data_IF_452469622026
#
_entry.id   IF_452469622026
#
_cell.length_a   1.000
_cell.length_b   1.000
_cell.length_c   1.000
_cell.angle_alpha   90.00
_cell.angle_beta   90.00
_cell.angle_gamma   90.00
#
_symmetry.space_group_name_H-M   'P 1'
#
loop_
_entity.id
_entity.type
_entity.pdbx_description
1 polymer ?
#
# COMPACT_ATOMS: atom_id res chain seq x y z
N UNK A 1 -0.59 26.89 13.24
CA UNK A 1 -1.62 26.27 12.38
C UNK A 1 -1.91 25.22 11.68
N UNK A 2 -2.56 23.92 12.04
CA UNK A 2 -3.26 22.72 11.97
C UNK A 2 -3.62 22.59 10.76
N UNK A 3 -2.97 21.39 10.34
CA UNK A 3 -3.43 20.61 8.86
C UNK A 3 -4.85 20.70 8.51
N UNK A 4 -5.04 20.44 9.68
CA UNK A 4 -6.74 20.74 9.96
C UNK A 4 -7.16 21.43 9.27
N UNK A 5 -7.12 22.76 10.01
CA UNK A 5 -7.47 23.98 9.20
C UNK A 5 -7.50 24.46 8.00
N UNK A 6 -5.83 24.34 7.24
CA UNK A 6 -6.03 24.63 5.66
C UNK A 6 -6.86 23.66 5.12
N UNK A 7 -6.70 22.01 5.53
CA UNK A 7 -7.55 21.04 4.14
C UNK A 7 -8.83 21.02 4.56
N UNK A 8 -9.48 21.02 5.56
CA UNK A 8 -11.12 22.06 6.32
C UNK A 8 -11.38 23.21 5.26
N UNK A 9 -10.36 24.26 5.18
CA UNK A 9 -10.91 25.28 4.38
C UNK A 9 -10.42 25.66 2.74
N UNK A 10 -9.82 24.57 2.59
CA UNK A 10 -9.65 24.20 0.92
C UNK A 10 -10.47 23.11 0.18
N UNK A 11 -11.19 22.05 1.17
CA UNK A 11 -11.51 21.05 0.84
C UNK A 11 -13.27 21.11 0.85
N UNK A 12 -13.53 22.13 1.71
CA UNK A 12 -14.50 22.03 2.03
C UNK A 12 -15.78 21.48 3.36
N UNK A 13 -14.79 20.97 3.80
CA UNK A 13 -15.53 19.66 4.50
C UNK A 13 -15.21 20.05 6.10
N UNK A 14 -16.18 20.64 6.83
CA UNK A 14 -16.28 20.52 8.41
C UNK A 14 -16.46 19.63 8.83
N UNK A 15 -16.56 18.42 8.65
CA UNK A 15 -16.78 17.12 9.06
C UNK A 15 -15.17 16.58 10.34
N UNK A 16 -16.30 16.79 11.15
CA UNK A 16 -15.34 16.41 12.62
C UNK A 16 -14.44 14.58 12.49
N UNK A 17 -14.82 13.56 11.62
CA UNK A 17 -13.97 12.72 11.54
C UNK A 17 -13.61 12.81 10.25
N UNK A 18 -13.14 13.94 9.59
CA UNK A 18 -11.68 14.25 8.27
C UNK A 18 -10.43 13.46 8.43
N UNK A 19 -10.13 14.03 10.03
CA UNK A 19 -8.69 13.06 9.64
C UNK A 19 -8.39 11.78 10.43
N UNK A 20 -9.57 11.40 10.84
CA UNK A 20 -9.58 9.80 10.68
C UNK A 20 -9.66 9.09 9.22
N UNK A 21 -9.96 10.32 8.33
CA UNK A 21 -10.40 9.30 6.48
C UNK A 21 -8.49 9.81 6.47
N UNK A 22 -8.29 10.77 6.67
CA UNK A 22 -6.72 11.29 6.11
C UNK A 22 -5.95 9.62 6.58
N UNK A 23 -6.15 9.89 8.00
CA UNK A 23 -4.72 8.84 8.61
C UNK A 23 -4.96 7.52 8.19
N UNK A 24 -6.26 7.16 8.02
CA UNK A 24 -6.50 5.73 7.28
C UNK A 24 -5.66 5.56 5.76
N UNK A 25 -6.05 6.29 5.15
CA UNK A 25 -5.59 6.63 3.79
C UNK A 25 -3.95 6.64 3.95
N UNK A 26 -3.41 7.54 4.85
CA UNK A 26 -2.08 7.54 5.21
C UNK A 26 -1.25 6.65 5.47
N UNK A 27 -1.69 5.71 6.29
CA UNK A 27 -1.10 4.83 7.17
C UNK A 27 -1.02 3.25 5.80
N UNK A 28 -2.28 3.16 5.28
CA UNK A 28 -2.02 2.17 4.16
C UNK A 28 -1.00 2.34 3.18
N UNK A 29 -1.19 3.58 2.75
CA UNK A 29 -0.05 4.44 1.82
C UNK A 29 1.42 3.74 1.88
N UNK A 30 1.72 4.62 3.66
CA UNK A 30 2.59 4.40 4.03
C UNK A 30 3.12 3.11 4.43
N UNK A 31 2.39 2.34 4.46
CA UNK A 31 2.87 0.97 4.79
C UNK A 31 3.47 0.58 2.61
N UNK A 32 2.39 0.65 1.98
CA UNK A 32 2.89 0.04 0.50
C UNK A 32 4.45 0.97 0.44
N UNK A 33 4.12 1.92 0.31
CA UNK A 33 5.84 2.74 -0.07
C UNK A 33 7.19 2.29 0.55
N UNK A 34 6.61 1.82 2.01
CA UNK A 34 8.00 1.45 2.47
C UNK A 34 8.64 0.39 2.57
N UNK A 35 7.36 -0.80 2.42
CA UNK A 35 7.17 -2.28 1.85
C UNK A 35 7.53 -2.20 0.76
N UNK A 36 7.28 -2.04 -0.87
CA UNK A 36 7.83 -1.70 -2.42
C UNK A 36 9.18 -1.47 -1.86
N UNK A 37 9.47 -0.45 -1.65
CA UNK A 37 11.05 0.69 -1.75
C UNK A 37 12.09 -0.45 -0.55
N UNK A 38 11.89 -1.16 0.03
CA UNK A 38 12.48 -1.76 1.26
C UNK A 38 13.02 -3.04 0.24
N UNK A 39 11.80 -3.92 -0.04
CA UNK A 39 11.76 -5.16 -1.27
C UNK A 39 12.41 -4.94 -2.13
N UNK A 40 12.72 -3.57 -2.91
CA UNK A 40 13.51 -3.23 -4.16
C UNK A 40 14.27 -3.15 -3.87
N UNK A 41 15.12 -2.94 -2.76
CA UNK A 41 16.17 -2.85 -2.55
C UNK A 41 17.42 -4.06 -1.71
N UNK A 42 15.93 -4.84 -1.77
CA UNK A 42 16.67 -5.79 -0.89
C UNK A 42 17.62 -7.11 -1.54
N UNK A 43 18.05 -7.29 -2.18
CA UNK A 43 18.54 -8.06 -3.13
C UNK A 43 19.66 -7.34 -3.17
N UNK A 44 19.92 -5.87 -3.27
CA UNK A 44 21.39 -5.07 -3.72
C UNK A 44 22.15 -4.87 -2.15
N UNK A 45 20.89 -4.70 -1.16
CA UNK A 45 21.80 -4.27 0.03
C UNK A 45 22.46 -5.93 0.63
N UNK A 46 21.51 -7.26 0.29
CA UNK A 46 22.04 -7.84 0.86
C UNK A 46 22.81 -8.71 0.05
N UNK A 47 23.50 -8.38 -1.21
CA UNK A 47 24.69 -8.51 -2.06
C UNK A 47 25.72 -9.52 -1.80
N UNK A 48 26.50 -9.19 -0.41
CA UNK A 48 27.44 -9.66 0.16
C UNK A 48 27.42 -10.99 0.81
N UNK A 49 25.52 -11.18 1.36
CA UNK A 49 25.39 -12.10 2.13
C UNK A 49 24.71 -13.04 1.31
N UNK A 50 24.54 -12.80 0.05
CA UNK A 50 23.61 -14.14 -1.58
C UNK A 50 25.54 -14.45 -2.35
N UNK A 51 26.77 -13.83 -2.25
CA UNK A 51 27.72 -14.37 -2.99
C UNK A 51 28.24 -15.82 -1.83
N UNK A 52 28.32 -15.19 -0.19
CA UNK A 52 28.57 -16.22 0.52
C UNK A 52 27.78 -17.71 1.31
N UNK A 53 26.74 -17.19 0.81
CA UNK A 53 25.49 -18.00 1.83
C UNK A 53 23.99 -18.57 0.52
N UNK A 54 23.93 -19.82 0.42
CA UNK A 54 23.10 -20.37 -0.47
C UNK A 54 21.58 -20.02 0.76
N UNK A 55 20.95 -19.02 0.35
CA UNK A 55 19.76 -18.99 0.57
C UNK A 55 18.82 -18.30 -0.35
N UNK A 56 17.60 -19.03 -0.43
CA UNK A 56 16.37 -18.77 -1.66
C UNK A 56 16.50 -16.88 -1.73
N UNK A 57 16.48 -16.59 -3.01
CA UNK A 57 16.62 -15.00 -2.97
C UNK A 57 15.55 -14.29 -2.87
N UNK A 58 14.81 -15.03 -2.82
CA UNK A 58 12.87 -14.53 -2.72
C UNK A 58 12.68 -14.02 -1.14
N UNK A 59 13.30 -14.75 -0.38
CA UNK A 59 13.75 -14.66 1.43
C UNK A 59 13.38 -12.69 1.89
N UNK A 60 14.90 -12.33 0.53
CA UNK A 60 15.11 -11.20 1.29
C UNK A 60 14.10 -9.92 0.77
N UNK A 61 13.24 -9.76 -0.37
CA UNK A 61 12.20 -8.73 -0.22
C UNK A 61 11.36 -9.25 0.60
N UNK A 62 10.76 -10.37 0.84
CA UNK A 62 10.04 -10.92 1.30
C UNK A 62 9.86 -10.62 2.98
N UNK A 63 11.04 -10.94 3.39
CA UNK A 63 11.40 -10.64 4.79
C UNK A 63 11.53 -8.95 5.35
N UNK A 64 11.89 -7.87 4.02
CA UNK A 64 11.33 -6.93 3.80
C UNK A 64 10.32 -6.44 4.08
N UNK A 65 9.60 -7.05 3.12
CA UNK A 65 7.71 -6.40 3.28
C UNK A 65 7.21 -7.14 4.47
N UNK A 66 7.37 -8.00 5.05
CA UNK A 66 6.96 -8.58 6.81
C UNK A 66 7.34 -7.99 7.75
N UNK A 67 9.12 -7.09 7.86
CA UNK A 67 9.12 -6.42 8.60
C UNK A 67 8.55 -4.70 8.83
N UNK A 68 8.58 -4.38 7.22
CA UNK A 68 7.46 -3.17 7.33
C UNK A 68 5.77 -3.60 7.54
N UNK A 69 5.02 -4.93 7.46
CA UNK A 69 3.98 -4.89 7.70
C UNK A 69 3.79 -5.04 9.41
N UNK A 70 5.01 -5.68 10.11
CA UNK A 70 4.72 -5.60 11.62
C UNK A 70 4.82 -3.81 12.16
N UNK A 71 5.54 -3.16 11.73
CA UNK A 71 5.45 -1.45 11.34
C UNK A 71 4.28 -0.95 11.30
N UNK A 72 3.87 -1.27 10.41
CA UNK A 72 2.71 -0.83 10.08
C UNK A 72 1.14 -1.57 10.75
N UNK A 73 1.54 -2.48 11.22
CA UNK A 73 0.93 -3.24 12.67
C UNK A 73 0.47 -2.12 13.73
N UNK A 74 1.61 -1.62 14.16
CA UNK A 74 2.01 -1.46 15.51
C UNK A 74 1.70 0.69 15.27
N UNK A 75 1.30 0.75 13.86
CA UNK A 75 0.85 2.09 13.72
C UNK A 75 -0.54 2.48 13.38
N UNK A 76 -1.13 1.03 13.51
CA UNK A 76 -2.72 0.52 13.09
C UNK A 76 -3.12 1.10 14.83
N UNK A 77 -2.77 0.40 16.01
CA UNK A 77 -2.86 0.45 17.39
C UNK A 77 -3.10 2.68 17.32
N UNK A 78 -2.29 3.35 16.82
CA UNK A 78 -2.64 4.71 17.01
C UNK A 78 -3.56 5.69 16.20
N UNK A 79 -4.04 4.55 15.16
CA UNK A 79 -5.01 4.85 14.42
C UNK A 79 -6.51 4.66 15.65
N UNK A 80 -6.62 3.20 15.67
CA UNK A 80 -7.67 3.02 16.73
C UNK A 80 -7.71 4.66 18.26
N UNK A 81 -6.41 4.66 18.64
CA UNK A 81 -6.30 5.48 19.49
C UNK A 81 -7.18 6.83 19.26
N UNK A 82 -6.58 7.26 18.14
CA UNK A 82 -6.80 8.39 17.46
C UNK A 82 -8.91 8.63 17.12
N UNK A 83 -8.97 7.42 16.49
CA UNK A 83 -10.34 6.98 16.19
C UNK A 83 -11.58 6.75 17.52
N UNK A 84 -11.17 6.64 18.50
CA UNK A 84 -11.96 6.50 19.84
C UNK A 84 -11.83 8.18 20.77
N UNK A 85 -10.85 8.66 20.96
CA UNK A 85 -10.88 10.31 20.79
C UNK A 85 -11.88 11.17 20.17
N UNK A 86 -11.76 11.18 18.68
CA UNK A 86 -12.64 11.51 17.70
C UNK A 86 -14.38 10.62 17.61
N UNK A 87 -14.40 9.79 18.38
CA UNK A 87 -15.64 9.36 19.17
C UNK A 87 -16.32 8.53 18.02
N UNK A 88 -15.18 7.81 17.34
CA UNK A 88 -15.77 7.08 15.87
C UNK A 88 -15.56 5.27 16.39
N UNK A 89 -16.56 5.03 16.88
CA UNK A 89 -16.88 3.76 17.54
C UNK A 89 -16.66 2.25 16.88
N UNK A 90 -16.11 1.65 17.73
CA UNK A 90 -15.49 0.56 16.37
C UNK A 90 -16.58 -0.29 16.86
N UNK A 91 -17.41 -0.55 15.26
CA UNK A 91 -18.74 -1.35 15.44
C UNK A 91 -17.99 -2.99 14.41
N UNK A 92 -19.01 -3.95 15.28
CA UNK A 92 -18.51 -5.29 14.31
C UNK A 92 -17.70 -5.04 12.37
N UNK A 93 -18.20 -4.56 12.17
CA UNK A 93 -17.29 -4.30 10.72
C UNK A 93 -15.92 -3.94 10.82
N UNK A 94 -15.32 -3.63 11.59
CA UNK A 94 -13.84 -3.64 12.31
C UNK A 94 -13.28 -4.73 11.94
N UNK A 95 -14.03 -5.65 12.37
CA UNK A 95 -13.79 -7.35 11.66
C UNK A 95 -13.39 -7.55 10.34
N UNK A 96 -14.10 -6.77 9.93
CA UNK A 96 -13.90 -6.81 8.04
C UNK A 96 -12.75 -6.07 7.43
N UNK A 97 -12.02 -5.19 8.32
CA UNK A 97 -10.94 -4.53 8.30
C UNK A 97 -9.89 -5.45 7.94
N UNK A 98 -9.77 -6.44 8.68
CA UNK A 98 -8.57 -7.37 8.41
C UNK A 98 -8.41 -7.70 6.60
N UNK A 99 -9.60 -8.23 5.82
CA UNK A 99 -9.28 -8.38 4.61
C UNK A 99 -8.50 -8.14 3.43
N UNK A 100 -9.01 -6.17 3.72
CA UNK A 100 -8.35 -5.49 2.98
C UNK A 100 -6.21 -5.53 3.41
N UNK A 101 -6.61 -5.25 4.57
CA UNK A 101 -4.87 -5.41 5.58
C UNK A 101 -3.98 -6.71 4.64
N UNK A 102 -5.03 -7.88 4.65
CA UNK A 102 -4.48 -9.11 4.38
C UNK A 102 -3.89 -9.01 2.57
N UNK A 103 -4.89 -8.06 2.32
CA UNK A 103 -4.78 -7.90 0.85
C UNK A 103 -3.85 -6.88 0.34
N UNK A 104 -3.57 -6.07 1.05
CA UNK A 104 -2.80 -4.82 0.83
C UNK A 104 -1.00 -5.67 1.13
N UNK A 105 -1.25 -6.82 2.05
CA UNK A 105 -0.13 -7.15 1.92
C UNK A 105 0.64 -8.14 1.27
N UNK A 106 -0.16 -8.60 0.54
CA UNK A 106 -0.17 -9.42 -0.80
C UNK A 106 -0.08 -9.01 -1.91
N UNK A 107 -0.20 -7.55 -1.89
CA UNK A 107 -0.35 -6.87 -3.23
C UNK A 107 1.19 -6.28 -3.10
N UNK A 108 1.57 -5.34 -2.01
CA UNK A 108 2.90 -5.20 -1.51
C UNK A 108 3.37 -5.74 -2.26
N UNK A 109 3.70 -7.27 -1.22
CA UNK A 109 4.64 -8.53 -1.82
C UNK A 109 4.77 -8.50 -3.20
N UNK A 110 3.73 -8.93 -4.33
CA UNK A 110 3.71 -8.99 -5.19
C UNK A 110 4.51 -8.16 -6.13
N UNK A 111 4.13 -6.72 -5.76
CA UNK A 111 4.84 -5.62 -6.78
C UNK A 111 5.87 -5.19 -6.38
N UNK A 112 6.63 -5.67 -4.66
CA UNK A 112 7.69 -5.87 -3.97
C UNK A 112 8.69 -6.77 -4.93
N UNK A 113 8.39 -7.99 -5.39
CA UNK A 113 9.00 -9.15 -6.13
C UNK A 113 9.34 -8.41 -7.62
N UNK A 114 8.49 -7.91 -7.85
CA UNK A 114 8.78 -7.23 -9.55
C UNK A 114 9.66 -6.36 -9.66
N UNK A 115 9.80 -4.89 -8.57
CA UNK A 115 10.20 -3.98 -8.44
C UNK A 115 11.78 -4.44 -7.68
N UNK A 116 11.84 -5.62 -7.06
CA UNK A 116 13.18 -6.29 -6.79
C UNK A 116 14.49 -6.64 -7.51
N UNK A 117 13.29 -7.46 -8.87
CA UNK A 117 13.95 -8.00 -9.91
C UNK A 117 14.33 -6.72 -10.90
N UNK A 118 13.18 -5.93 -11.26
CA UNK A 118 14.01 -5.13 -11.76
C UNK A 118 14.98 -4.15 -11.60
N UNK A 119 15.08 -3.75 -10.19
CA UNK A 119 16.19 -2.95 -9.43
C UNK A 119 17.34 -3.55 -9.57
N UNK A 120 17.74 -4.99 -9.82
CA UNK A 120 18.85 -5.66 -9.93
C UNK A 120 19.36 -5.02 -10.88
N UNK A 121 19.06 -5.02 -11.98
CA UNK A 121 19.24 -4.75 -13.80
C UNK A 121 18.95 -3.23 -13.90
N UNK A 122 18.59 -2.42 -13.01
CA UNK A 122 18.05 -0.85 -13.50
C UNK A 122 17.96 -0.37 -12.01
N UNK A 123 19.37 0.43 -11.56
CA UNK A 123 19.36 1.43 -10.45
C UNK A 123 18.72 2.30 -10.39
N UNK A 124 18.33 2.81 -11.40
CA UNK A 124 17.23 4.59 -11.69
C UNK A 124 16.26 3.84 -11.05
N UNK A 125 15.60 2.67 -11.40
CA UNK A 125 14.67 2.31 -10.97
C UNK A 125 14.37 3.04 -9.42
N UNK A 126 15.20 2.76 -8.60
CA UNK A 126 14.95 4.15 -7.14
C UNK A 126 13.71 5.22 -7.53
N UNK A 127 14.12 5.93 -8.41
CA UNK A 127 14.08 7.54 -8.58
C UNK A 127 13.01 6.88 -9.29
N UNK A 128 12.74 6.71 -10.53
CA UNK A 128 11.21 6.25 -11.42
C UNK A 128 10.60 5.85 -10.58
N UNK A 129 10.62 4.66 -9.29
CA UNK A 129 9.35 4.37 -8.66
C UNK A 129 8.90 5.19 -7.35
N UNK A 130 10.08 6.33 -6.94
CA UNK A 130 9.67 7.74 -5.91
C UNK A 130 8.75 8.43 -6.57
N UNK A 131 8.77 8.52 -7.65
CA UNK A 131 8.19 9.54 -8.80
C UNK A 131 6.38 8.64 -8.71
N UNK A 132 6.74 7.35 -9.09
CA UNK A 132 5.23 6.64 -9.20
C UNK A 132 4.62 6.17 -8.22
N UNK A 133 4.98 6.01 -6.68
CA UNK A 133 4.63 6.34 -5.61
C UNK A 133 3.84 8.13 -5.68
N UNK A 134 4.64 8.92 -5.72
CA UNK A 134 4.11 10.34 -5.74
C UNK A 134 2.34 10.27 -6.03
N UNK A 135 2.48 9.77 -7.51
CA UNK A 135 1.38 9.58 -8.49
C UNK A 135 0.54 8.80 -7.61
N UNK A 136 0.55 7.63 -7.74
CA UNK A 136 -0.29 6.69 -6.97
C UNK A 136 -0.94 7.63 -6.03
N UNK A 137 -0.50 8.25 -4.72
CA UNK A 137 -0.79 8.94 -3.45
C UNK A 137 -1.69 10.08 -3.58
N UNK A 138 -1.68 10.27 -5.12
CA UNK A 138 -2.10 11.15 -5.66
C UNK A 138 -3.83 11.10 -6.59
N UNK A 139 -3.40 9.88 -6.79
CA UNK A 139 -4.49 8.63 -7.62
C UNK A 139 -5.41 8.08 -6.31
N UNK A 140 -4.85 7.46 -4.82
CA UNK A 140 -5.57 7.00 -4.11
C UNK A 140 -6.66 7.77 -3.30
N UNK A 141 -6.87 9.11 -4.00
CA UNK A 141 -8.16 9.68 -2.86
C UNK A 141 -7.43 9.93 -1.35
N UNK A 142 -6.37 10.13 -1.17
CA UNK A 142 -5.80 10.03 0.45
C UNK A 142 -6.54 11.71 1.14
N UNK A 143 -6.10 12.31 0.70
CA UNK A 143 -6.82 13.75 0.70
C UNK A 143 -7.59 13.97 0.67
N UNK A 144 -8.60 13.73 -0.57
CA UNK A 144 -9.82 14.36 -0.65
C UNK A 144 -10.98 13.35 -1.24
N UNK A 145 -12.40 13.82 -1.24
CA UNK A 145 -13.51 12.61 -0.82
C UNK A 145 -13.17 12.34 -2.59
N UNK A 146 -13.72 11.29 -2.91
CA UNK A 146 -13.47 10.49 -4.18
C UNK A 146 -15.02 11.17 -5.24
N UNK A 147 -16.19 11.36 -4.54
CA UNK A 147 -17.36 12.12 -4.80
C UNK A 147 -17.11 13.23 -6.14
N UNK A 148 -16.29 13.90 -5.64
CA UNK A 148 -16.01 15.14 -6.65
C UNK A 148 -15.54 14.47 -8.32
N UNK A 149 -14.29 13.35 -8.55
CA UNK A 149 -13.90 12.89 -9.21
C UNK A 149 -14.52 11.70 -9.96
N UNK A 150 -15.43 10.82 -9.40
CA UNK A 150 -16.49 10.12 -9.83
C UNK A 150 -17.26 10.55 -10.73
N UNK A 151 -17.52 12.32 -10.07
CA UNK A 151 -18.87 12.60 -10.97
C UNK A 151 -17.62 13.59 -12.37
N UNK A 152 -16.84 13.55 -12.32
CA UNK A 152 -16.51 14.58 -13.34
C UNK A 152 -15.67 13.87 -14.33
N UNK A 153 -15.91 12.30 -14.80
CA UNK A 153 -15.72 11.51 -15.84
C UNK A 153 -14.23 10.70 -15.71
N UNK A 154 -13.36 11.46 -14.77
CA UNK A 154 -11.80 10.84 -14.48
C UNK A 154 -12.21 9.58 -13.45
N UNK A 155 -13.24 9.43 -13.05
CA UNK A 155 -13.34 7.97 -11.70
C UNK A 155 -13.01 6.53 -12.40
N UNK A 156 -12.59 6.71 -13.45
CA UNK A 156 -11.85 5.33 -14.05
C UNK A 156 -10.51 5.23 -13.27
N UNK A 157 -9.64 5.97 -13.30
CA UNK A 157 -8.27 6.24 -12.57
C UNK A 157 -8.27 5.82 -11.35
N UNK A 158 -8.93 6.18 -10.38
CA UNK A 158 -9.54 5.82 -9.23
C UNK A 158 -9.68 3.93 -8.89
N UNK A 159 -10.47 3.61 -10.13
CA UNK A 159 -10.90 2.49 -10.34
C UNK A 159 -9.89 1.52 -10.51
N UNK A 160 -9.00 2.12 -11.51
CA UNK A 160 -8.07 0.87 -11.48
C UNK A 160 -6.90 0.94 -10.78
N UNK A 161 -6.63 2.03 -9.62
CA UNK A 161 -5.36 1.97 -8.84
C UNK A 161 -5.92 1.11 -7.45
N UNK A 162 -5.48 -0.43 -7.42
CA UNK A 162 -5.87 -1.08 -6.53
C UNK A 162 -5.49 -0.98 -5.55
N UNK A 163 -4.79 0.62 -4.78
CA UNK A 163 -4.09 0.84 -3.41
C UNK A 163 -5.63 1.42 -3.11
N UNK A 164 -6.08 2.21 -4.33
CA UNK A 164 -7.79 3.02 -3.55
C UNK A 164 -8.60 2.16 -3.56
N UNK A 165 -9.04 1.20 -4.09
CA UNK A 165 -9.90 -0.10 -3.87
C UNK A 165 -9.93 -0.81 -2.19
N UNK A 166 -8.29 -0.98 -1.86
CA UNK A 166 -7.99 -1.23 -0.51
C UNK A 166 -8.36 -0.18 0.53
N UNK A 167 -8.06 0.78 0.32
CA UNK A 167 -7.76 1.83 1.21
C UNK A 167 -9.77 2.25 1.14
N UNK A 168 -10.23 2.27 0.33
CA UNK A 168 -11.70 2.46 0.21
C UNK A 168 -12.37 1.88 1.20
N UNK A 169 -12.24 0.54 1.22
CA UNK A 169 -12.88 -0.84 1.77
C UNK A 169 -12.65 -0.83 3.34
N UNK A 170 -10.60 -0.67 3.14
CA UNK A 170 -10.47 -0.18 4.81
C UNK A 170 -10.94 0.57 5.17
N UNK A 171 -11.69 1.60 4.79
CA UNK A 171 -12.50 3.52 5.64
C UNK A 171 -13.69 2.81 5.60
N UNK A 172 -14.70 2.05 4.66
CA UNK A 172 -15.90 1.46 4.88
C UNK A 172 -15.68 0.86 6.28
N UNK A 173 -14.65 -0.11 6.55
CA UNK A 173 -15.01 -1.30 7.43
C UNK A 173 -14.93 -0.33 8.87
N UNK A 174 -13.72 0.94 8.64
CA UNK A 174 -13.57 1.99 10.41
C UNK A 174 -14.20 2.84 10.60
N UNK A 175 -15.33 3.26 9.57
CA UNK A 175 -16.44 3.80 9.83
C UNK A 175 -17.89 3.39 9.93
N UNK A 176 -17.73 1.65 10.15
CA UNK A 176 -19.40 1.28 10.07
C UNK A 176 -19.92 0.66 9.22
N UNK A 177 -19.49 0.87 7.58
CA UNK A 177 -20.61 0.77 6.54
C UNK A 177 -19.80 -0.79 5.71
N UNK A 178 -20.78 -1.17 5.17
CA UNK A 178 -20.61 -2.81 4.65
C UNK A 178 -19.56 -2.32 3.47
N UNK A 179 -18.66 -3.55 3.33
CA UNK A 179 -17.72 -3.28 2.04
C UNK A 179 -18.47 -3.36 0.74
N UNK A 180 -17.50 -2.97 -0.28
CA UNK A 180 -18.09 -2.57 -1.28
C UNK A 180 -17.48 -3.96 -2.24
N UNK A 181 -18.16 -4.51 -2.23
CA UNK A 181 -18.01 -6.71 -2.75
C UNK A 181 -17.34 -6.26 -4.74
N UNK A 182 -17.61 -5.61 -4.99
CA UNK A 182 -16.93 -4.91 -6.63
C UNK A 182 -15.50 -4.42 -5.99
N UNK A 183 -15.15 -3.64 -5.34
CA UNK A 183 -13.96 -3.07 -5.36
C UNK A 183 -13.07 -4.53 -4.46
N UNK A 184 -13.38 -5.44 -3.97
CA UNK A 184 -12.94 -6.39 -2.72
C UNK A 184 -12.40 -7.48 -4.45
N UNK A 185 -13.50 -7.62 -4.58
CA UNK A 185 -13.05 -8.65 -6.39
C UNK A 185 -12.06 -8.36 -6.71
N UNK A 186 -12.40 -7.03 -7.16
CA UNK A 186 -11.15 -6.37 -8.08
C UNK A 186 -9.88 -6.33 -7.54
N UNK A 187 -9.56 -5.82 -5.62
CA UNK A 187 -8.47 -6.17 -4.82
C UNK A 187 -7.94 -7.17 -5.13
N UNK A 188 -8.97 -8.43 -4.76
CA UNK A 188 -8.39 -9.88 -4.57
C UNK A 188 -7.38 -10.33 -6.30
N UNK A 189 -8.31 -9.81 -7.75
CA UNK A 189 -7.64 -9.91 -8.74
C UNK A 189 -6.36 -9.74 -8.64
N UNK A 190 -6.38 -8.26 -8.90
CA UNK A 190 -4.93 -7.22 -8.40
C UNK A 190 -3.85 -8.15 -7.57
N UNK A 191 -4.01 -8.39 -6.41
CA UNK A 191 -3.35 -8.98 -5.61
C UNK A 191 -2.28 -10.34 -6.17
N UNK A 192 -3.72 -11.08 -6.57
CA UNK A 192 -3.41 -12.77 -7.29
C UNK A 192 -2.40 -12.41 -8.50
N UNK A 193 -2.66 -11.92 -9.59
CA UNK A 193 -2.64 -11.71 -10.53
C UNK A 193 -0.61 -10.67 -10.00
N UNK A 194 -0.81 -9.69 -9.26
CA UNK A 194 0.51 -9.08 -9.03
C UNK A 194 1.77 -10.32 -7.91
N UNK A 195 1.26 -11.14 -7.19
CA UNK A 195 1.77 -11.96 -7.05
C UNK A 195 2.31 -13.02 -7.79
N UNK A 196 1.28 -13.36 -8.56
CA UNK A 196 1.79 -14.60 -9.80
C UNK A 196 3.09 -13.52 -10.83
N UNK A 197 2.46 -13.51 -11.52
CA UNK A 197 3.35 -11.95 -12.24
C UNK A 197 5.12 -11.63 -11.59
N UNK A 198 4.59 -11.42 -10.20
CA UNK A 198 5.87 -11.01 -9.45
C UNK A 198 6.67 -12.14 -9.23
N UNK A 199 6.53 -13.75 -8.65
CA UNK A 199 7.20 -14.81 -8.95
C UNK A 199 7.59 -15.49 -9.85
N UNK A 200 7.13 -15.39 -10.85
CA UNK A 200 7.08 -15.38 -12.44
C UNK A 200 8.53 -15.26 -12.84
N UNK A 201 8.17 -13.48 -12.52
CA UNK A 201 9.18 -12.59 -12.99
C UNK A 201 10.86 -13.22 -12.60
N UNK A 202 10.26 -13.28 -10.81
CA UNK A 202 11.51 -13.11 -10.21
C UNK A 202 12.84 -14.63 -10.35
N UNK A 203 11.37 -15.25 -10.63
CA UNK A 203 11.94 -17.10 -10.57
C UNK A 203 12.90 -17.55 -12.22
N UNK A 204 12.25 -16.44 -13.03
CA UNK A 204 13.15 -16.38 -14.35
C UNK A 204 14.61 -15.78 -14.22
N UNK A 205 14.50 -14.64 -13.62
CA UNK A 205 15.67 -14.04 -14.01
C UNK A 205 16.83 -13.87 -12.67
N UNK A 206 16.60 -15.06 -11.53
CA UNK A 206 16.94 -15.07 -9.89
C UNK A 206 18.31 -15.46 -9.97
N UNK A 207 18.43 -16.17 -11.19
CA UNK A 207 20.34 -17.46 -11.57
C UNK A 207 20.80 -16.04 -12.24
N UNK A 208 20.37 -14.83 -13.07
CA UNK A 208 21.19 -13.67 -13.35
C UNK A 208 21.69 -12.69 -12.56
N UNK A 209 20.94 -12.86 -10.85
CA UNK A 209 21.12 -11.49 -10.34
C UNK A 209 22.87 -12.07 -10.02
N UNK A 210 23.29 -13.02 -9.91
CA UNK A 210 25.01 -13.16 -9.34
C UNK A 210 25.73 -12.06 -9.70
N UNK A 211 25.22 -12.26 -11.29
CA UNK A 211 25.92 -11.36 -12.59
C UNK A 211 26.20 -9.67 -12.19
N UNK A 212 25.29 -9.18 -11.62
CA UNK A 212 24.77 -8.03 -11.50
C UNK A 212 24.22 -7.57 -10.11
N UNK A 213 25.02 -8.15 -9.18
CA UNK A 213 25.18 -8.04 -8.12
C UNK A 213 26.36 -7.10 -7.38
#
# INVERSE_FOLDING_TARGET
MCIRDRFGTLFGNKDPHFPVYILCGRLMYSFFSSATNGAMKAIRTNAGMIKKVYVPKYIYPLSSVLFNYIIFAISLIVLVVVSIVLKVYPTIYLAQAIIPLILLLITAFGVGMILSTMAVFFRDLEYLWSVGLMIIMYASAIFYKPEKLLKSGFGWILKCNPLYLLIHNFRQAVFGMPMNMKFLAASIVFAIVSVIVGLIFFYKKQDEFILHI
#
